data_IF_522007222270
#
_entry.id   IF_522007222270
#
_cell.length_a   1.000
_cell.length_b   1.000
_cell.length_c   1.000
_cell.angle_alpha   90.00
_cell.angle_beta   90.00
_cell.angle_gamma   90.00
#
_symmetry.space_group_name_H-M   'P 1'
#
loop_
_entity.id
_entity.type
_entity.pdbx_description
1 polymer ?
#
# COMPACT_ATOMS: atom_id res chain seq x y z
N UNK A 1 2.82 -15.02 21.21
CA UNK A 1 1.81 -15.14 19.62
C UNK A 1 2.38 -13.65 19.00
N UNK A 2 2.93 -13.07 17.91
CA UNK A 2 2.80 -12.20 16.89
C UNK A 2 1.46 -12.51 16.02
N UNK A 3 0.92 -10.95 16.63
CA UNK A 3 -0.30 -10.59 16.01
C UNK A 3 0.08 -10.64 14.15
N UNK A 4 -0.45 -11.18 13.37
CA UNK A 4 -0.18 -11.22 12.11
C UNK A 4 -0.82 -9.59 11.44
N UNK A 5 -1.58 -8.51 11.66
CA UNK A 5 -2.00 -7.95 11.35
C UNK A 5 -1.12 -6.34 11.29
N UNK A 6 -0.13 -6.28 12.26
CA UNK A 6 1.02 -5.22 12.96
C UNK A 6 2.01 -5.21 11.78
N UNK A 7 2.30 -4.59 11.48
CA UNK A 7 3.51 -3.88 10.87
C UNK A 7 4.16 -3.11 11.68
N UNK A 8 5.30 -3.65 12.14
CA UNK A 8 5.85 -2.90 13.43
C UNK A 8 6.91 -1.43 12.33
N UNK A 9 6.57 -0.48 13.11
CA UNK A 9 7.45 0.47 12.57
C UNK A 9 8.62 0.34 12.37
N UNK A 10 8.90 1.16 11.25
CA UNK A 10 9.95 0.64 10.16
C UNK A 10 9.65 1.59 8.48
N UNK A 11 10.67 0.71 7.54
CA UNK A 11 10.41 0.82 6.35
C UNK A 11 10.42 -0.48 5.33
N UNK A 12 9.19 -1.06 4.58
CA UNK A 12 8.69 -2.09 4.15
C UNK A 12 8.82 -1.19 2.87
N UNK A 13 9.21 -2.11 1.76
CA UNK A 13 9.50 -2.78 0.33
C UNK A 13 9.01 -3.78 -0.05
N UNK A 14 8.59 -3.82 -1.28
CA UNK A 14 7.58 -4.82 -2.33
C UNK A 14 8.03 -4.77 -3.69
N UNK A 15 8.30 -5.47 -4.73
CA UNK A 15 8.53 -5.41 -5.87
C UNK A 15 7.37 -6.01 -6.49
N UNK A 16 6.92 -5.13 -7.23
CA UNK A 16 5.86 -5.05 -8.04
C UNK A 16 6.11 -5.21 -9.94
N UNK A 17 5.13 -5.95 -10.95
CA UNK A 17 5.22 -5.92 -12.10
C UNK A 17 4.35 -5.31 -12.68
N UNK A 18 4.46 -4.10 -13.60
CA UNK A 18 3.78 -3.03 -13.85
C UNK A 18 2.75 -3.67 -15.20
N UNK A 19 1.93 -3.32 -15.53
CA UNK A 19 1.42 -4.16 -16.64
C UNK A 19 2.07 -4.01 -18.14
N UNK A 20 3.00 -3.32 -18.26
CA UNK A 20 4.28 -3.18 -19.25
C UNK A 20 5.36 -4.46 -18.98
N UNK A 21 4.96 -5.49 -17.97
CA UNK A 21 6.05 -6.08 -17.19
C UNK A 21 6.97 -5.19 -16.88
N UNK A 22 7.43 -4.10 -16.50
CA UNK A 22 8.56 -3.47 -16.04
C UNK A 22 8.68 -3.88 -14.04
N UNK A 23 9.55 -3.65 -14.21
CA UNK A 23 9.38 -3.89 -12.36
C UNK A 23 9.39 -2.43 -11.35
N UNK A 24 8.64 -2.00 -10.54
CA UNK A 24 8.16 -1.19 -9.73
C UNK A 24 8.55 -1.68 -8.26
N UNK A 25 9.02 -0.32 -7.76
CA UNK A 25 9.56 -0.85 -6.09
C UNK A 25 8.08 0.56 -5.47
N UNK A 26 7.29 -0.16 -4.27
CA UNK A 26 6.69 0.31 -3.84
C UNK A 26 7.26 0.30 -2.67
N UNK A 27 7.40 1.63 -1.86
CA UNK A 27 8.55 1.53 -0.13
C UNK A 27 7.00 2.14 0.53
N UNK A 28 6.67 1.41 1.86
CA UNK A 28 6.02 2.05 2.95
C UNK A 28 6.69 2.14 4.37
N UNK A 29 7.13 3.41 4.41
CA UNK A 29 7.65 3.89 5.66
C UNK A 29 6.54 4.44 6.62
N UNK A 30 6.82 3.51 7.88
CA UNK A 30 5.88 3.93 9.24
C UNK A 30 6.74 4.36 10.26
N UNK A 31 6.15 5.79 10.51
CA UNK A 31 6.85 7.22 10.66
C UNK A 31 5.96 7.34 12.33
N UNK A 32 5.58 7.25 13.70
CA UNK A 32 4.93 7.30 14.20
C UNK A 32 4.63 8.89 13.92
N UNK A 33 3.69 9.89 13.95
CA UNK A 33 2.14 9.30 13.93
C UNK A 33 1.82 9.44 12.38
N UNK A 34 2.77 9.29 11.39
CA UNK A 34 2.89 9.32 9.65
C UNK A 34 3.26 8.00 9.00
N UNK A 35 2.38 8.03 8.21
CA UNK A 35 2.65 6.50 6.75
C UNK A 35 3.33 7.35 5.75
N UNK A 36 4.13 7.20 5.11
CA UNK A 36 5.32 7.37 4.18
C UNK A 36 4.52 6.43 3.19
N UNK A 37 4.46 7.08 1.63
CA UNK A 37 4.63 6.00 0.69
C UNK A 37 4.97 6.62 -0.20
N UNK A 38 6.44 6.10 -0.79
CA UNK A 38 7.28 6.62 -1.74
C UNK A 38 6.81 5.72 -3.36
N UNK A 39 6.62 6.23 -4.09
CA UNK A 39 6.27 5.85 -5.53
C UNK A 39 7.34 5.65 -6.16
N UNK A 40 7.27 4.76 -7.39
CA UNK A 40 8.38 4.29 -8.25
C UNK A 40 9.19 5.96 -9.25
N UNK A 41 8.39 6.97 -8.95
CA UNK A 41 8.50 8.01 -9.43
C UNK A 41 9.84 8.72 -8.57
N UNK A 42 9.85 8.66 -6.92
CA UNK A 42 10.56 8.83 -6.07
C UNK A 42 9.60 9.88 -5.22
N UNK A 43 8.56 10.45 -6.04
CA UNK A 43 7.43 11.08 -4.91
C UNK A 43 7.01 10.38 -4.08
N UNK A 44 7.25 11.06 -2.48
CA UNK A 44 7.10 11.04 -1.07
C UNK A 44 5.29 11.43 -0.80
N UNK A 45 4.69 10.80 -0.69
CA UNK A 45 2.96 10.87 -0.14
C UNK A 45 2.93 10.17 1.23
N UNK A 46 2.47 11.49 2.23
CA UNK A 46 2.23 11.75 3.63
C UNK A 46 0.90 10.91 3.86
N UNK A 47 0.57 10.33 4.63
CA UNK A 47 -1.33 10.06 5.16
C UNK A 47 -0.72 9.98 6.94
N UNK A 48 -1.73 10.75 7.56
CA UNK A 48 -2.05 10.40 8.90
C UNK A 48 -2.42 8.45 9.00
N UNK A 49 -2.31 8.42 10.53
CA UNK A 49 -3.14 7.03 9.76
C UNK A 49 -4.35 6.83 9.78
N UNK A 50 -5.42 7.64 10.25
CA UNK A 50 -6.73 7.07 9.63
C UNK A 50 -6.74 7.30 8.08
N UNK A 51 -6.05 8.32 7.23
CA UNK A 51 -6.11 8.42 5.69
C UNK A 51 -5.41 7.27 5.09
N UNK A 52 -4.54 6.45 5.70
CA UNK A 52 -3.57 5.52 5.24
C UNK A 52 -4.91 4.03 5.23
N UNK A 53 -5.53 4.14 7.02
CA UNK A 53 -6.80 2.81 6.94
C UNK A 53 -7.82 3.21 5.87
N UNK A 54 -8.20 4.25 5.35
CA UNK A 54 -8.87 4.79 4.15
C UNK A 54 -8.80 4.59 2.64
N UNK A 55 -7.60 4.15 2.69
CA UNK A 55 -6.91 4.18 1.27
C UNK A 55 -6.78 2.60 1.35
N UNK A 56 -6.42 1.78 2.07
CA UNK A 56 -6.08 0.40 2.24
C UNK A 56 -7.03 -0.01 1.60
N UNK A 57 -8.30 -0.15 2.77
CA UNK A 57 -9.69 -0.36 2.48
C UNK A 57 -10.63 -0.83 1.66
N UNK A 58 -10.17 0.88 0.46
CA UNK A 58 -10.97 1.44 -0.63
C UNK A 58 -10.16 0.61 -1.35
N UNK A 59 -8.25 0.34 -1.59
CA UNK A 59 -8.25 -0.34 -2.51
C UNK A 59 -8.36 -2.16 -2.54
N UNK A 60 -8.50 -2.62 -1.29
CA UNK A 60 -8.94 -4.51 -0.41
C UNK A 60 -10.03 -4.37 -1.77
N UNK A 61 -11.36 -3.34 -1.19
CA UNK A 61 -12.29 -2.91 -1.95
C UNK A 61 -12.27 -3.75 -3.68
N UNK A 62 -11.56 -2.47 -3.84
CA UNK A 62 -11.18 -2.53 -5.24
C UNK A 62 -11.03 -3.38 -6.46
N UNK A 63 -9.42 -3.99 -5.42
CA UNK A 63 -9.47 -5.48 -5.77
C UNK A 63 -10.39 -7.24 -5.83
N UNK A 64 -11.01 -6.46 -4.58
CA UNK A 64 -12.08 -7.70 -4.35
C UNK A 64 -13.22 -7.50 -5.69
N UNK A 65 -13.48 -6.38 -5.99
CA UNK A 65 -14.10 -6.19 -7.17
C UNK A 65 -13.44 -6.72 -8.23
N UNK A 66 -12.23 -6.10 -8.80
CA UNK A 66 -11.60 -6.88 -10.35
C UNK A 66 -11.40 -8.32 -9.83
N UNK A 67 -11.46 -9.27 -9.17
CA UNK A 67 -11.32 -10.74 -8.60
C UNK A 67 -12.71 -11.08 -8.53
N UNK A 68 -13.26 -10.96 -8.67
CA UNK A 68 -14.76 -11.50 -8.50
C UNK A 68 -15.87 -11.39 -9.90
N UNK A 69 -15.22 -10.53 -10.81
CA UNK A 69 -15.50 -10.76 -11.86
C UNK A 69 -16.58 -9.48 -12.33
N UNK A 70 -16.97 -8.37 -10.95
CA UNK A 70 -17.90 -7.49 -11.61
C UNK A 70 -18.08 -6.97 -12.73
N UNK A 71 -19.01 -7.37 -13.71
CA UNK A 71 -19.51 -6.48 -14.57
C UNK A 71 -20.59 -5.51 -13.85
N UNK A 72 -20.58 -4.14 -14.34
CA UNK A 72 -21.32 -3.30 -13.83
C UNK A 72 -23.29 -3.70 -13.00
#
# INVERSE_FOLDING_TARGET
MRDPGLMPPGTWWAYYADHHGRRCVLTISIEHPDLLLTTAGGTVLRFTCPEAGMLLENLDAAVAHLTTGGRP
#
